data_IF_989427772117
#
_entry.id   IF_989427772117
#
_cell.length_a   1.000
_cell.length_b   1.000
_cell.length_c   1.000
_cell.angle_alpha   90.00
_cell.angle_beta   90.00
_cell.angle_gamma   90.00
#
_symmetry.space_group_name_H-M   'P 1'
#
loop_
_entity.id
_entity.type
_entity.pdbx_description
1 polymer ?
#
# COMPACT_ATOMS: atom_id res chain seq x y z
N UNK A 1 31.97 -7.10 -14.46
CA UNK A 1 30.43 -7.16 -13.74
C UNK A 1 30.33 -8.45 -13.05
N UNK A 2 31.05 -9.16 -12.33
CA UNK A 2 30.81 -10.00 -10.93
C UNK A 2 30.71 -10.11 -10.00
N UNK A 3 30.11 -8.39 -9.61
CA UNK A 3 30.13 -8.54 -8.42
C UNK A 3 28.50 -7.77 -7.73
N UNK A 4 27.99 -6.65 -8.71
CA UNK A 4 26.39 -6.36 -8.80
C UNK A 4 25.80 -7.63 -8.16
N UNK A 5 24.96 -7.16 -7.38
CA UNK A 5 23.71 -8.30 -6.44
C UNK A 5 22.90 -7.23 -5.93
N UNK A 6 21.54 -7.92 -6.20
CA UNK A 6 20.72 -6.55 -5.78
C UNK A 6 20.05 -6.51 -4.27
N UNK A 7 20.52 -5.52 -3.65
CA UNK A 7 20.58 -5.21 -2.24
C UNK A 7 18.83 -4.40 -2.32
N UNK A 8 18.20 -3.82 -3.11
CA UNK A 8 17.09 -2.92 -3.10
C UNK A 8 15.91 -3.27 -4.06
N UNK A 9 15.46 -2.17 -4.70
CA UNK A 9 14.46 -2.40 -5.68
C UNK A 9 15.16 -3.28 -6.99
N UNK A 10 14.23 -3.52 -8.28
CA UNK A 10 14.78 -4.23 -8.85
C UNK A 10 15.28 -3.19 -9.96
N UNK A 11 14.35 -2.01 -10.31
CA UNK A 11 14.69 -0.84 -10.84
C UNK A 11 16.07 -0.13 -10.85
N UNK A 12 16.64 -0.18 -9.22
CA UNK A 12 17.79 0.17 -8.76
C UNK A 12 19.21 -0.39 -9.29
N UNK A 13 18.59 -1.58 -9.22
CA UNK A 13 19.61 -3.00 -9.70
C UNK A 13 19.82 -2.95 -10.83
N UNK A 14 18.78 -2.47 -11.79
CA UNK A 14 18.53 -2.83 -13.18
C UNK A 14 19.42 -1.44 -13.53
N UNK A 15 19.16 -0.28 -13.35
CA UNK A 15 19.72 1.04 -13.38
C UNK A 15 21.30 1.10 -13.07
N UNK A 16 21.73 0.15 -11.96
CA UNK A 16 23.43 -0.25 -12.07
C UNK A 16 24.18 -1.05 -12.81
N UNK A 17 23.24 -1.91 -13.10
CA UNK A 17 23.60 -3.06 -14.36
C UNK A 17 23.71 -2.63 -15.70
N UNK A 18 23.01 -1.97 -16.06
CA UNK A 18 22.94 -1.32 -17.31
C UNK A 18 24.25 0.13 -17.54
N UNK A 19 24.35 0.88 -16.11
CA UNK A 19 25.98 1.08 -16.35
C UNK A 19 27.26 0.40 -16.12
N UNK A 20 27.09 -0.47 -15.44
CA UNK A 20 27.87 -1.55 -16.09
C UNK A 20 28.63 -2.43 -16.85
N UNK A 21 27.13 -2.55 -17.57
CA UNK A 21 27.35 -3.39 -19.22
C UNK A 21 27.75 -2.28 -20.16
N UNK A 22 27.07 -1.17 -20.08
CA UNK A 22 27.60 0.15 -20.89
C UNK A 22 29.53 0.23 -20.94
N UNK A 23 29.67 0.49 -19.24
CA UNK A 23 31.13 0.11 -19.55
C UNK A 23 31.94 -1.12 -19.87
N UNK A 24 31.24 -2.47 -19.73
CA UNK A 24 31.81 -3.89 -20.24
C UNK A 24 31.93 -3.69 -21.64
N UNK A 25 32.76 -4.34 -22.40
CA UNK A 25 32.21 -4.57 -24.07
C UNK A 25 31.92 -5.76 -24.32
N UNK A 26 30.99 -6.07 -23.47
CA UNK A 26 29.68 -7.24 -23.91
C UNK A 26 28.45 -6.95 -24.67
N UNK A 27 28.60 -7.14 -25.45
CA UNK A 27 27.13 -7.13 -26.53
C UNK A 27 26.36 -8.14 -26.68
N UNK A 28 26.42 -9.54 -25.94
CA UNK A 28 25.81 -10.26 -26.14
C UNK A 28 25.25 -10.53 -25.25
N UNK A 29 24.01 -10.80 -25.65
CA UNK A 29 22.75 -10.73 -24.60
C UNK A 29 22.45 -11.95 -24.04
N UNK A 30 23.23 -13.12 -24.53
CA UNK A 30 23.22 -13.80 -23.27
C UNK A 30 24.22 -14.41 -22.33
N UNK A 31 25.22 -13.61 -22.73
CA UNK A 31 26.56 -13.13 -21.51
C UNK A 31 25.75 -12.24 -20.33
N UNK A 32 24.75 -10.94 -21.23
CA UNK A 32 24.17 -10.50 -20.18
C UNK A 32 23.12 -11.12 -19.10
N UNK A 33 21.93 -11.84 -19.57
CA UNK A 33 21.43 -12.31 -19.11
C UNK A 33 21.96 -13.34 -17.82
N UNK A 34 23.41 -13.88 -18.39
CA UNK A 34 23.74 -15.05 -17.23
C UNK A 34 24.09 -14.27 -15.96
N UNK A 35 25.14 -12.72 -16.19
CA UNK A 35 25.93 -12.31 -15.23
C UNK A 35 24.59 -10.97 -14.62
N UNK A 36 23.11 -10.64 -15.32
CA UNK A 36 22.16 -10.68 -14.50
C UNK A 36 21.37 -11.42 -13.72
N UNK A 37 21.40 -12.15 -14.14
CA UNK A 37 20.51 -13.36 -13.34
C UNK A 37 21.47 -13.82 -12.17
N UNK A 38 22.59 -13.79 -12.31
CA UNK A 38 23.35 -13.95 -11.37
C UNK A 38 23.48 -12.93 -9.98
N UNK A 39 22.99 -11.89 -10.35
CA UNK A 39 23.02 -10.89 -9.36
C UNK A 39 22.07 -10.65 -8.68
N UNK A 40 20.65 -11.17 -9.65
CA UNK A 40 19.13 -10.53 -9.52
C UNK A 40 18.68 -11.54 -7.64
N UNK A 41 17.69 -11.47 -7.12
CA UNK A 41 17.23 -11.93 -5.92
C UNK A 41 16.81 -13.39 -6.48
N UNK A 42 17.30 -14.18 -6.14
CA UNK A 42 16.69 -15.92 -6.61
C UNK A 42 15.58 -16.24 -7.19
N UNK A 43 14.49 -15.47 -5.95
CA UNK A 43 12.69 -15.40 -6.00
C UNK A 43 12.68 -14.99 -6.72
N UNK A 44 13.24 -13.99 -7.02
CA UNK A 44 12.88 -13.28 -8.86
C UNK A 44 13.56 -14.02 -9.99
N UNK A 45 14.17 -14.72 -10.49
CA UNK A 45 14.77 -15.13 -10.92
C UNK A 45 13.88 -16.76 -11.07
N UNK A 46 13.29 -17.48 -10.39
CA UNK A 46 13.28 -18.15 -10.31
C UNK A 46 10.93 -18.36 -10.60
N UNK A 47 10.64 -16.79 -9.95
CA UNK A 47 9.23 -16.17 -10.59
C UNK A 47 9.69 -16.20 -12.43
N UNK A 48 10.64 -15.91 -13.06
CA UNK A 48 10.62 -15.41 -14.18
C UNK A 48 10.71 -16.88 -15.05
N UNK A 49 11.23 -17.66 -14.31
CA UNK A 49 11.69 -18.83 -15.07
C UNK A 49 10.39 -19.64 -15.47
N UNK A 50 9.34 -19.41 -13.98
CA UNK A 50 7.56 -19.82 -14.21
C UNK A 50 6.73 -18.79 -14.61
N UNK A 51 7.21 -18.43 -15.98
CA UNK A 51 6.22 -17.16 -16.73
C UNK A 51 6.30 -18.54 -18.37
N UNK A 52 5.19 -18.41 -18.86
CA UNK A 52 4.62 -18.94 -19.90
C UNK A 52 5.50 -18.57 -21.05
N UNK A 53 5.79 -17.54 -21.14
CA UNK A 53 6.81 -16.90 -21.88
C UNK A 53 8.47 -16.56 -21.48
N UNK A 54 9.48 -17.35 -21.44
CA UNK A 54 10.74 -17.03 -21.18
C UNK A 54 11.53 -16.18 -21.61
N UNK A 55 11.85 -14.56 -21.13
CA UNK A 55 12.85 -13.83 -21.66
C UNK A 55 14.12 -14.24 -22.23
N UNK A 56 14.49 -14.31 -23.75
CA UNK A 56 15.28 -13.96 -23.95
C UNK A 56 16.65 -13.62 -24.40
N UNK A 57 16.16 -11.58 -24.01
CA UNK A 57 16.66 -10.79 -24.43
C UNK A 57 16.78 -9.80 -23.22
N UNK A 58 18.07 -9.44 -22.76
CA UNK A 58 18.29 -8.71 -21.44
C UNK A 58 17.27 -7.69 -21.14
N UNK A 59 16.50 -7.12 -22.10
CA UNK A 59 15.65 -6.09 -22.14
C UNK A 59 14.12 -6.42 -21.67
N UNK A 60 13.89 -7.87 -22.10
CA UNK A 60 12.65 -8.11 -21.11
C UNK A 60 12.97 -9.17 -20.01
N UNK A 61 14.40 -9.47 -19.56
CA UNK A 61 14.92 -9.73 -18.53
C UNK A 61 14.26 -8.63 -17.07
N UNK A 62 15.08 -7.20 -18.04
CA UNK A 62 14.44 -6.01 -17.52
C UNK A 62 13.65 -5.51 -16.80
N UNK A 63 12.44 -5.60 -18.09
CA UNK A 63 10.88 -5.57 -17.81
C UNK A 63 10.43 -6.38 -16.45
N UNK A 64 10.46 -7.79 -16.86
CA UNK A 64 9.65 -9.09 -16.15
C UNK A 64 10.41 -8.80 -14.95
N UNK A 65 11.43 -8.41 -14.31
CA UNK A 65 12.43 -8.18 -13.03
C UNK A 65 11.61 -7.13 -12.19
N UNK A 66 11.64 -5.80 -12.95
CA UNK A 66 10.71 -4.45 -12.34
C UNK A 66 9.38 -4.81 -12.00
N UNK A 67 8.81 -5.48 -13.42
CA UNK A 67 7.19 -5.61 -13.06
C UNK A 67 7.11 -6.49 -11.40
N UNK A 68 7.88 -8.01 -11.86
CA UNK A 68 7.26 -8.76 -10.47
C UNK A 68 7.93 -7.91 -9.18
N UNK A 69 8.70 -7.45 -8.73
CA UNK A 69 9.67 -7.13 -7.96
C UNK A 69 8.18 -5.97 -7.68
N UNK A 70 7.62 -4.91 -8.65
CA UNK A 70 7.00 -3.54 -7.82
C UNK A 70 5.70 -4.48 -8.02
N UNK A 71 5.03 -5.32 -8.76
CA UNK A 71 3.29 -6.31 -7.90
C UNK A 71 3.95 -6.87 -6.80
N UNK A 72 5.08 -7.50 -6.55
CA UNK A 72 5.42 -8.15 -5.39
C UNK A 72 5.00 -7.09 -4.09
N UNK A 73 6.30 -5.70 -4.38
CA UNK A 73 6.28 -4.68 -3.17
C UNK A 73 4.77 -4.18 -3.31
N UNK A 74 3.67 -3.93 -4.32
CA UNK A 74 2.14 -3.36 -4.20
C UNK A 74 1.39 -4.42 -3.47
N UNK A 75 1.39 -5.55 -3.91
CA UNK A 75 0.49 -6.68 -2.94
C UNK A 75 1.00 -6.83 -1.25
N UNK A 76 2.50 -6.45 -1.00
CA UNK A 76 3.00 -6.45 0.29
C UNK A 76 2.05 -5.07 0.91
N UNK A 77 1.98 -3.94 0.06
CA UNK A 77 1.72 -2.76 1.04
C UNK A 77 0.02 -2.98 0.54
N UNK A 78 -0.80 -3.73 0.04
CA UNK A 78 -2.04 -4.17 -0.10
C UNK A 78 -2.78 -4.84 1.30
N UNK A 79 -1.31 -5.61 1.40
CA UNK A 79 -1.63 -7.01 2.27
C UNK A 79 -1.54 -6.30 3.79
N UNK A 80 -0.22 -5.69 3.87
CA UNK A 80 0.06 -4.79 4.74
C UNK A 80 -1.23 -3.77 5.55
N UNK A 81 -2.02 -3.14 4.21
CA UNK A 81 -2.97 -2.45 5.06
C UNK A 81 -4.47 -3.03 5.72
N UNK A 82 -4.83 -4.54 4.96
CA UNK A 82 -5.78 -5.17 5.35
C UNK A 82 -5.40 -5.86 6.63
N UNK A 83 -4.30 -6.35 6.90
CA UNK A 83 -3.91 -7.00 7.76
C UNK A 83 -3.71 -5.58 9.03
N UNK A 84 -3.77 -4.48 8.81
CA UNK A 84 -3.67 -3.62 9.73
C UNK A 84 -5.02 -2.47 10.37
N UNK A 85 -5.90 -3.77 10.58
CA UNK A 85 -7.21 -3.14 11.98
C UNK A 85 -6.15 -3.57 13.26
N UNK A 86 -5.44 -2.94 13.46
CA UNK A 86 -4.42 -3.28 15.10
C UNK A 86 -3.14 -2.08 14.78
N UNK A 87 -3.50 -0.77 14.51
CA UNK A 87 -2.50 0.24 15.04
C UNK A 87 -2.76 1.06 16.01
N UNK A 88 -2.07 0.22 17.22
CA UNK A 88 -2.11 0.87 18.39
C UNK A 88 -1.15 2.11 18.53
N UNK A 89 -0.73 3.22 18.24
CA UNK A 89 -0.06 4.18 17.97
C UNK A 89 -1.46 4.81 17.24
N UNK A 90 -2.05 5.10 16.73
CA UNK A 90 -2.98 5.87 16.56
C UNK A 90 -3.92 6.51 18.02
N UNK A 91 -3.16 7.36 18.46
CA UNK A 91 -4.23 7.99 19.52
C UNK A 91 -5.47 7.77 19.22
N UNK A 92 -6.55 7.43 19.67
CA UNK A 92 -7.65 7.96 19.70
C UNK A 92 -7.69 9.70 19.91
N UNK A 93 -8.59 9.93 19.03
CA UNK A 93 -9.25 11.36 18.71
C UNK A 93 -10.09 11.19 20.10
N UNK A 94 -9.03 11.62 20.97
CA UNK A 94 -10.09 11.95 22.51
C UNK A 94 -11.11 13.15 21.92
N UNK A 95 -12.10 13.23 21.73
CA UNK A 95 -13.22 13.96 21.63
C UNK A 95 -13.06 14.15 23.15
N UNK A 96 -12.73 14.91 23.72
CA UNK A 96 -13.11 15.98 24.65
C UNK A 96 -14.16 16.15 24.67
N UNK A 97 -15.23 15.02 25.89
CA UNK A 97 -16.26 15.50 26.15
C UNK A 97 -16.03 16.33 27.46
N UNK A 98 -16.53 17.85 26.63
CA UNK A 98 -16.94 18.65 27.60
C UNK A 98 -18.27 18.43 28.00
N UNK A 99 -17.93 18.58 29.46
CA UNK A 99 -18.67 17.88 30.69
C UNK A 99 -19.80 19.81 29.98
N UNK A 100 -20.85 19.59 29.90
CA UNK A 100 -21.53 20.68 29.44
C UNK A 100 -21.56 21.86 30.51
N UNK A 101 -21.24 22.96 29.80
CA UNK A 101 -21.57 24.35 30.98
C UNK A 101 -23.24 24.33 31.28
N UNK A 102 -23.20 24.66 32.41
CA UNK A 102 -24.54 24.92 33.54
C UNK A 102 -24.83 26.15 32.43
N UNK A 103 -26.31 26.61 31.96
CA UNK A 103 -26.93 27.37 31.42
C UNK A 103 -26.33 28.49 31.10
N UNK A 104 -26.12 28.87 30.22
CA UNK A 104 -26.65 30.09 29.46
C UNK A 104 -27.30 30.38 28.74
N UNK A 105 -27.86 31.69 29.49
CA UNK A 105 -29.49 32.03 28.49
C UNK A 105 -29.38 32.18 27.62
N UNK A 106 -30.34 31.42 26.79
CA UNK A 106 -31.04 31.90 25.51
C UNK A 106 -31.16 32.78 24.85
N UNK A 107 -30.24 33.33 23.73
CA UNK A 107 -30.47 34.38 22.55
C UNK A 107 -31.93 34.81 22.15
N UNK A 108 -32.78 35.27 22.30
CA UNK A 108 -34.07 35.37 21.99
C UNK A 108 -34.13 35.51 20.36
N UNK A 109 -33.31 35.67 19.36
CA UNK A 109 -33.12 35.31 18.35
C UNK A 109 -32.57 33.77 17.76
N UNK A 110 -32.32 33.00 18.95
CA UNK A 110 -31.66 31.70 18.52
C UNK A 110 -32.82 30.97 18.37
N UNK A 111 -33.08 30.22 16.83
CA UNK A 111 -34.20 28.86 16.94
C UNK A 111 -34.13 27.82 17.91
N UNK A 112 -35.02 27.21 19.06
CA UNK A 112 -35.16 26.87 19.70
C UNK A 112 -34.18 25.45 19.57
N UNK A 113 -33.75 24.89 19.43
CA UNK A 113 -33.16 23.27 19.25
C UNK A 113 -33.04 23.03 20.60
N UNK A 114 -33.61 23.31 21.59
CA UNK A 114 -33.21 22.82 23.10
C UNK A 114 -34.48 21.98 23.55
N UNK A 115 -35.69 22.03 23.12
CA UNK A 115 -36.76 21.31 23.85
C UNK A 115 -37.33 20.18 22.92
N UNK A 116 -37.08 19.22 22.17
CA UNK A 116 -37.58 18.48 21.63
C UNK A 116 -37.03 16.68 21.29
N UNK A 117 -36.34 16.36 22.34
CA UNK A 117 -35.71 15.07 22.24
C UNK A 117 -36.86 14.18 22.55
N UNK A 118 -37.59 13.53 21.74
CA UNK A 118 -39.08 12.95 22.08
C UNK A 118 -38.21 11.84 22.66
N UNK A 119 -38.41 11.27 24.05
CA UNK A 119 -37.90 10.36 25.20
C UNK A 119 -38.05 8.90 24.37
N UNK A 120 -37.23 7.91 24.78
CA UNK A 120 -37.88 6.83 24.26
C UNK A 120 -38.78 5.65 24.02
N UNK A 121 -39.30 6.27 25.33
CA UNK A 121 -41.24 6.20 25.34
C UNK A 121 -42.10 6.42 24.60
N UNK A 122 -42.25 8.00 24.46
CA UNK A 122 -42.84 8.75 23.51
C UNK A 122 -42.76 7.84 22.00
N UNK A 123 -41.47 7.60 21.49
CA UNK A 123 -41.26 7.44 20.35
C UNK A 123 -41.88 6.03 20.28
N UNK A 124 -41.77 5.24 21.10
CA UNK A 124 -42.43 3.99 21.25
C UNK A 124 -44.19 3.68 21.56
N UNK A 125 -44.21 4.40 21.93
CA UNK A 125 -46.07 4.53 21.63
C UNK A 125 -46.31 4.91 20.85
N UNK A 126 -46.02 6.33 19.69
CA UNK A 126 -46.06 6.37 18.47
C UNK A 126 -46.22 5.01 17.45
N UNK A 127 -45.16 4.27 17.84
CA UNK A 127 -45.20 3.04 16.88
C UNK A 127 -46.10 2.24 17.22
N UNK A 128 -46.77 2.41 18.39
CA UNK A 128 -48.04 1.42 18.67
C UNK A 128 -49.12 1.70 18.45
N UNK A 129 -49.39 3.06 18.37
CA UNK A 129 -50.93 3.35 18.26
C UNK A 129 -50.92 3.26 16.34
N UNK A 130 -50.05 3.26 15.85
CA UNK A 130 -50.07 3.07 14.39
C UNK A 130 -50.73 2.10 13.62
N UNK A 131 -51.62 1.58 14.34
CA UNK A 131 -52.71 0.63 12.95
C UNK A 131 -53.67 1.19 13.87
#
# INVERSE_FOLDING_TARGET
>A
MKHLKQTGTADEYISEFRILASRSKITEDTSLVEYFMEGLNPKLVEKIFGLEDLPTTIDDWYKYAARLDNQWRRAKAIMARNQGNGNKDRKPIRFKNYAAPRYVAPDPNAMDTSMGRLTQEERNDHMKKGL
#
